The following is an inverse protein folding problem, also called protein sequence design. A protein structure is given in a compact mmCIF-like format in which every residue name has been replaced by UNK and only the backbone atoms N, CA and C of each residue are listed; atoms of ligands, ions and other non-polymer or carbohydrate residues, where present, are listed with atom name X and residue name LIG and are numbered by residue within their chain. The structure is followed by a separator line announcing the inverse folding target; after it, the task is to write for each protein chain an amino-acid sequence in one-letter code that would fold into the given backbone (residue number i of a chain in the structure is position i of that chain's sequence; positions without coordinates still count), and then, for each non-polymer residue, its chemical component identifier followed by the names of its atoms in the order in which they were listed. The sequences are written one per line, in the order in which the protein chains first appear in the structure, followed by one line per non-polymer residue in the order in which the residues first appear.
data_IF_645984482454
#
_entry.id   IF_645984482454
#
_cell.length_a   1.000
_cell.length_b   1.000
_cell.length_c   1.000
_cell.angle_alpha   90.00
_cell.angle_beta   90.00
_cell.angle_gamma   90.00
#
_symmetry.space_group_name_H-M   'P 1'
#
loop_
_entity.id
_entity.type
_entity.pdbx_description
1 polymer ?
#
# COMPACT_ATOMS: atom_id res chain seq x y z
N UNK A 1 16.12 -3.08 -27.00
CA UNK A 1 15.10 -1.93 -26.52
C UNK A 1 13.65 -2.25 -25.53
N UNK A 2 13.81 -2.74 -24.58
CA UNK A 2 12.95 -2.95 -23.24
C UNK A 2 12.61 -1.51 -22.19
N UNK A 3 12.25 -0.13 -23.14
CA UNK A 3 12.05 1.07 -22.24
C UNK A 3 10.95 0.06 -21.03
N UNK A 4 10.67 0.23 -19.48
CA UNK A 4 9.69 0.85 -19.31
C UNK A 4 9.06 -0.42 -18.74
N UNK A 5 8.95 -1.64 -18.16
CA UNK A 5 7.70 -2.13 -17.21
C UNK A 5 7.72 -0.78 -16.05
N UNK A 6 7.10 0.14 -16.22
CA UNK A 6 6.74 1.13 -15.53
C UNK A 6 6.28 0.31 -13.91
N UNK A 7 7.15 0.69 -13.30
CA UNK A 7 6.46 -0.64 -11.61
C UNK A 7 5.31 0.67 -11.37
N UNK A 8 4.31 0.16 -11.18
CA UNK A 8 2.95 0.43 -10.90
C UNK A 8 3.74 0.81 -9.09
N UNK A 9 3.22 2.41 -8.66
CA UNK A 9 3.38 3.38 -7.62
C UNK A 9 2.99 1.80 -6.49
N UNK A 10 4.30 1.81 -5.74
CA UNK A 10 4.47 0.60 -4.20
C UNK A 10 3.46 1.00 -3.60
N UNK A 11 2.82 2.61 -3.75
CA UNK A 11 1.76 2.66 -2.82
C UNK A 11 0.39 1.87 -3.24
N UNK A 12 0.32 1.68 -4.26
CA UNK A 12 -0.78 1.24 -4.84
C UNK A 12 -1.27 -0.03 -4.79
N UNK A 13 -0.35 -1.67 -4.27
CA UNK A 13 -0.53 -2.57 -3.66
C UNK A 13 -0.77 -2.32 -2.06
N UNK A 14 -0.46 -1.42 -1.60
CA UNK A 14 -0.50 -1.20 0.01
C UNK A 14 -2.20 -0.52 0.32
N UNK A 15 -2.59 0.41 -0.83
CA UNK A 15 -4.20 0.78 -0.72
C UNK A 15 -4.69 -0.68 -1.11
N UNK A 16 -4.53 -1.06 -2.04
CA UNK A 16 -5.30 -2.36 -2.15
C UNK A 16 -5.99 -3.44 -1.41
N UNK A 17 -4.56 -3.28 -0.22
CA UNK A 17 -4.38 -4.36 0.66
C UNK A 17 -5.41 -3.82 1.84
N UNK A 18 -5.17 -2.34 2.20
CA UNK A 18 -6.29 -1.58 2.73
C UNK A 18 -7.78 -1.42 2.94
N UNK A 19 -8.38 -1.33 1.43
CA UNK A 19 -9.43 -1.80 0.80
C UNK A 19 -10.19 -2.94 1.23
N UNK A 20 -9.15 -4.65 0.99
CA UNK A 20 -9.51 -5.30 0.91
C UNK A 20 -9.94 -6.12 2.59
N UNK A 21 -8.69 -5.13 3.60
CA UNK A 21 -9.38 -5.52 4.71
C UNK A 21 -11.19 -4.53 5.67
N UNK A 22 -11.17 -3.09 4.77
CA UNK A 22 -12.33 -2.99 5.10
C UNK A 22 -13.52 -4.03 4.35
N UNK A 23 -12.98 -4.00 2.91
CA UNK A 23 -14.20 -5.30 3.08
C UNK A 23 -14.52 -6.44 3.74
N UNK A 24 -13.39 -6.76 3.77
CA UNK A 24 -13.69 -8.18 5.15
C UNK A 24 -14.37 -7.86 6.59
N UNK A 25 -14.01 -6.54 6.70
CA UNK A 25 -14.66 -6.17 7.73
C UNK A 25 -16.08 -6.00 7.91
N UNK A 26 -16.59 -5.15 6.97
CA UNK A 26 -18.06 -4.98 6.14
C UNK A 26 -18.54 -6.51 6.62
N UNK A 27 -18.04 -6.99 6.04
CA UNK A 27 -18.17 -8.72 5.33
C UNK A 27 -18.81 -9.18 7.22
N UNK A 28 -17.35 -9.16 8.09
CA UNK A 28 -17.76 -9.66 9.26
C UNK A 28 -19.01 -9.21 10.08
N UNK A 29 -19.15 -7.22 9.97
CA UNK A 29 -20.20 -6.82 10.41
C UNK A 29 -21.70 -7.14 10.18
N UNK A 30 -21.78 -7.66 8.83
CA UNK A 30 -23.13 -7.86 8.24
C UNK A 30 -23.46 -9.57 8.53
N UNK A 31 -21.70 -10.53 8.85
CA UNK A 31 -23.10 -11.66 9.39
C UNK A 31 -22.80 -11.38 10.85
N UNK A 32 -22.48 -10.58 11.40
CA UNK A 32 -22.40 -10.23 12.81
C UNK A 32 -23.94 -9.97 13.07
N UNK A 33 -24.66 -9.69 12.43
CA UNK A 33 -25.94 -9.66 12.71
C UNK A 33 -26.46 -10.73 12.35
N UNK A 34 -26.56 -11.14 11.45
CA UNK A 34 -26.92 -12.85 11.29
C UNK A 34 -27.09 -13.96 12.12
N UNK A 35 -25.82 -14.02 12.81
CA UNK A 35 -25.84 -14.98 13.70
C UNK A 35 -26.16 -14.60 15.17
N UNK A 36 -26.56 -12.77 15.37
CA UNK A 36 -27.20 -12.45 16.71
C UNK A 36 -29.11 -13.27 17.07
N UNK A 37 -29.52 -13.59 15.75
CA UNK A 37 -30.19 -14.67 16.38
C UNK A 37 -30.29 -15.56 16.84
N UNK A 38 -29.46 -16.45 17.16
CA UNK A 38 -29.14 -18.07 17.07
C UNK A 38 -28.91 -18.08 18.87
N UNK A 39 -29.56 -16.89 19.32
CA UNK A 39 -29.08 -17.10 20.96
C UNK A 39 -28.10 -16.59 21.80
N UNK A 40 -27.92 -17.35 22.57
CA UNK A 40 -26.75 -17.20 23.99
C UNK A 40 -25.49 -17.24 23.15
N UNK A 41 -24.88 -18.67 22.73
CA UNK A 41 -24.20 -18.76 21.53
C UNK A 41 -23.72 -17.43 20.49
N UNK A 42 -24.54 -17.11 20.11
CA UNK A 42 -24.58 -16.52 18.45
C UNK A 42 -24.50 -14.73 18.88
N UNK A 43 -24.98 -14.42 20.52
CA UNK A 43 -24.35 -13.29 20.92
C UNK A 43 -22.95 -13.08 21.25
N UNK A 44 -22.08 -14.39 21.71
CA UNK A 44 -20.84 -14.44 21.73
C UNK A 44 -20.16 -14.11 20.84
N UNK A 45 -20.47 -15.23 19.29
CA UNK A 45 -20.09 -14.94 18.43
C UNK A 45 -19.80 -13.59 17.77
N UNK A 46 -20.83 -13.11 17.48
CA UNK A 46 -21.22 -11.60 16.66
C UNK A 46 -20.19 -10.63 18.08
N UNK A 47 -19.76 -10.84 19.18
CA UNK A 47 -19.06 -10.28 20.01
C UNK A 47 -17.36 -10.53 19.28
N UNK A 48 -17.23 -11.25 18.95
CA UNK A 48 -16.16 -11.72 18.54
C UNK A 48 -15.80 -11.43 17.39
N UNK A 49 -16.81 -11.37 16.24
CA UNK A 49 -16.73 -11.16 14.89
C UNK A 49 -16.96 -9.73 14.88
N UNK A 50 -17.54 -9.05 15.54
CA UNK A 50 -17.38 -7.23 15.55
C UNK A 50 -15.55 -6.99 16.29
N UNK A 51 -15.19 -7.56 17.15
CA UNK A 51 -14.37 -7.05 17.68
C UNK A 51 -12.68 -7.91 16.33
N UNK A 52 -13.57 -8.91 15.60
CA UNK A 52 -12.19 -9.04 14.43
C UNK A 52 -12.45 -7.89 13.24
N UNK A 53 -13.87 -7.41 12.93
CA UNK A 53 -14.16 -6.29 12.26
C UNK A 53 -13.30 -5.36 12.62
N UNK A 54 -13.18 -4.31 13.86
CA UNK A 54 -12.92 -3.15 14.28
C UNK A 54 -11.22 -3.59 14.17
N UNK A 55 -10.36 -4.61 14.22
CA UNK A 55 -9.06 -5.28 14.44
C UNK A 55 -8.62 -4.80 12.48
N UNK A 56 -9.46 -5.33 12.25
CA UNK A 56 -9.38 -5.36 10.49
C UNK A 56 -9.40 -3.88 9.65
N UNK A 57 -10.36 -2.87 10.72
CA UNK A 57 -10.67 -1.35 10.56
C UNK A 57 -9.53 -0.16 10.81
N UNK A 58 -8.81 -0.85 11.83
CA UNK A 58 -7.16 -0.49 12.38
C UNK A 58 -6.32 -0.72 11.05
N UNK A 59 -6.35 -1.80 11.23
CA UNK A 59 -5.31 -2.31 10.08
C UNK A 59 -5.46 -1.74 8.93
N UNK A 60 -6.52 -1.34 8.00
CA UNK A 60 -6.81 -0.89 7.28
C UNK A 60 -5.82 0.41 7.12
N UNK A 61 -6.76 1.35 8.46
CA UNK A 61 -6.09 2.71 8.52
C UNK A 61 -4.95 2.89 8.37
N UNK A 62 -4.36 1.63 9.21
CA UNK A 62 -2.58 1.71 9.26
C UNK A 62 -1.63 1.56 8.09
N UNK A 63 -2.22 0.91 7.27
CA UNK A 63 -1.78 0.44 5.86
C UNK A 63 -2.15 1.92 4.96
N UNK A 64 -3.22 2.74 5.19
CA UNK A 64 -3.62 3.70 4.21
C UNK A 64 -2.46 4.88 4.44
N UNK A 65 -2.30 5.14 5.79
CA UNK A 65 -1.16 6.03 6.57
C UNK A 65 -0.08 5.63 5.82
N UNK A 66 0.43 4.19 5.93
CA UNK A 66 1.76 3.48 5.16
C UNK A 66 1.50 3.74 3.63
N UNK A 67 0.67 3.68 3.19
CA UNK A 67 0.48 4.06 1.60
C UNK A 67 0.15 5.57 1.24
N UNK A 68 0.14 6.11 2.01
CA UNK A 68 -0.03 8.00 1.84
C UNK A 68 1.75 8.20 1.81
N UNK A 69 2.61 8.19 3.08
CA UNK A 69 3.94 7.92 3.06
C UNK A 69 4.66 7.21 1.88
N UNK A 70 4.43 6.21 1.35
CA UNK A 70 5.03 5.91 0.48
C UNK A 70 4.55 6.76 -1.15
N UNK A 71 3.30 7.03 -1.45
CA UNK A 71 2.83 8.19 -2.30
C UNK A 71 3.96 9.82 -2.03
N UNK A 72 4.10 10.01 -1.54
CA UNK A 72 5.03 11.40 -0.97
C UNK A 72 6.44 10.90 -0.98
N UNK A 73 7.06 9.50 -0.81
CA UNK A 73 8.33 9.00 -1.26
C UNK A 73 8.50 8.98 -2.85
N UNK A 74 7.44 8.54 -3.06
CA UNK A 74 7.12 8.26 -5.05
C UNK A 74 7.28 9.59 -5.92
N UNK A 75 6.14 10.39 -5.23
CA UNK A 75 6.38 11.88 -5.77
C UNK A 75 8.09 12.67 -6.04
N UNK A 76 8.42 12.94 -4.41
CA UNK A 76 9.85 12.89 -4.29
C UNK A 76 10.81 12.35 -5.79
N UNK A 77 10.91 10.97 -5.77
CA UNK A 77 11.45 10.36 -6.61
C UNK A 77 11.67 10.40 -8.15
N UNK A 78 9.96 10.93 -8.59
CA UNK A 78 9.97 11.11 -9.66
C UNK A 78 9.91 12.55 -9.44
N UNK A 79 9.88 13.38 -8.97
CA UNK A 79 10.55 15.02 -8.78
C UNK A 79 12.36 14.84 -9.53
N UNK A 80 12.70 14.21 -8.62
CA UNK A 80 14.27 13.79 -9.03
C UNK A 80 14.68 13.38 -10.34
N UNK A 81 13.69 12.54 -10.62
CA UNK A 81 13.97 11.58 -12.14
C UNK A 81 13.47 13.01 -13.06
N UNK A 82 12.81 13.75 -13.16
CA UNK A 82 12.11 14.26 -14.17
C UNK A 82 13.61 15.64 -13.74
N UNK A 83 13.99 16.34 -12.72
CA UNK A 83 15.45 17.03 -12.98
C UNK A 83 16.44 16.40 -13.35
N UNK A 84 16.55 15.32 -13.36
CA UNK A 84 17.73 14.16 -14.01
C UNK A 84 17.47 14.64 -15.67
N UNK A 85 16.50 14.30 -16.41
CA UNK A 85 15.98 14.56 -17.69
C UNK A 85 16.04 15.75 -17.83
N UNK A 86 15.87 16.71 -16.83
CA UNK A 86 15.26 18.78 -17.99
C UNK A 86 16.86 19.13 -17.86
N UNK A 87 17.56 18.64 -16.85
CA UNK A 87 19.38 19.40 -16.43
C UNK A 87 20.32 18.70 -17.40
N UNK A 88 19.36 17.73 -18.70
CA UNK A 88 20.23 16.97 -20.17
C UNK A 88 21.70 16.60 -18.91
N UNK A 89 21.24 15.93 -18.32
CA UNK A 89 22.79 15.08 -17.56
C UNK A 89 22.80 13.80 -19.02
N UNK A 90 23.78 14.53 -20.02
CA UNK A 90 24.76 13.63 -20.77
C UNK A 90 25.94 13.26 -19.64
N UNK A 91 26.05 11.83 -19.23
CA UNK A 91 27.22 11.33 -18.69
C UNK A 91 28.55 11.62 -19.53
N UNK A 92 29.61 12.55 -18.33
CA UNK A 92 30.66 12.81 -19.00
C UNK A 92 31.06 12.01 -20.27
N UNK A 93 31.17 12.15 -21.28
CA UNK A 93 32.36 11.33 -22.17
C UNK A 93 33.30 12.54 -21.83
N UNK A 94 34.39 11.50 -20.93
CA UNK A 94 35.61 11.47 -20.86
C UNK A 94 35.78 11.40 -18.83
N UNK A 95 36.85 11.11 -18.58
CA UNK A 95 38.56 10.53 -19.80
C UNK A 95 38.56 8.83 -19.49
N UNK A 96 39.90 8.48 -20.30
CA UNK A 96 40.08 6.66 -19.84
C UNK A 96 40.27 6.80 -18.50
N UNK A 97 39.61 5.49 -17.80
CA UNK A 97 40.23 5.50 -16.52
C UNK A 97 41.58 4.82 -15.86
N UNK A 98 42.03 4.60 -14.66
CA UNK A 98 43.38 4.87 -14.14
C UNK A 98 44.19 3.44 -15.13
N UNK A 99 45.01 3.71 -15.98
CA UNK A 99 45.59 2.98 -16.08
C UNK A 99 46.64 2.39 -15.06
N UNK A 100 46.27 1.26 -14.30
CA UNK A 100 47.13 0.70 -13.10
C UNK A 100 47.88 -0.38 -13.97
N UNK A 101 49.59 -0.20 -13.62
CA UNK A 101 50.48 -0.49 -14.26
C UNK A 101 50.24 -2.52 -15.17
#
# INVERSE_FOLDING_TARGET
MGAGAEHAPWSQPVRAQACSLREQAARLRSSAEEVASLGAEGAALRKRMIAHADRAETAARSLERAAEALARHEAVLAALDRRLQDDGFSPPGGPPGPRWR
#
